data_IF_505313666187
#
_entry.id   IF_505313666187
#
_cell.length_a   1.000
_cell.length_b   1.000
_cell.length_c   1.000
_cell.angle_alpha   90.00
_cell.angle_beta   90.00
_cell.angle_gamma   90.00
#
_symmetry.space_group_name_H-M   'P 1'
#
loop_
_entity.id
_entity.type
_entity.pdbx_description
1 polymer ?
#
# COMPACT_ATOMS: atom_id res chain seq x y z
N UNK A 1 4.24 -31.76 -7.39
CA UNK A 1 3.43 -31.29 -8.31
C UNK A 1 2.77 -30.70 -7.09
N UNK A 2 1.47 -29.79 -7.93
CA UNK A 2 0.40 -29.06 -6.86
C UNK A 2 -0.17 -30.27 -5.86
N UNK A 3 -0.45 -31.24 -6.40
CA UNK A 3 -1.53 -31.92 -5.81
C UNK A 3 -0.41 -32.50 -4.75
N UNK A 4 0.46 -33.17 -4.56
CA UNK A 4 1.77 -33.71 -3.57
C UNK A 4 1.44 -32.31 -2.23
N UNK A 5 2.14 -31.27 -2.57
CA UNK A 5 1.51 -29.81 -2.13
C UNK A 5 0.90 -29.56 -1.22
N UNK A 6 -0.35 -29.47 -1.95
CA UNK A 6 -1.78 -29.70 -1.28
C UNK A 6 -2.31 -30.73 -0.55
N UNK A 7 -1.50 -31.97 -0.67
CA UNK A 7 -1.77 -33.13 0.37
C UNK A 7 -0.76 -32.53 1.61
N UNK A 8 0.59 -32.09 1.34
CA UNK A 8 1.43 -31.95 2.45
C UNK A 8 0.52 -30.49 3.59
N UNK A 9 0.49 -29.45 2.29
CA UNK A 9 -0.76 -28.36 3.22
C UNK A 9 -1.67 -28.84 4.58
N UNK A 10 -2.71 -29.70 3.84
CA UNK A 10 -3.61 -30.35 4.19
C UNK A 10 -3.03 -31.16 5.96
N UNK A 11 -2.11 -31.87 5.63
CA UNK A 11 -1.62 -32.21 7.01
C UNK A 11 -0.89 -31.39 7.93
N UNK A 12 -0.08 -30.41 7.45
CA UNK A 12 -0.11 -29.20 8.00
C UNK A 12 -1.23 -28.42 8.95
N UNK A 13 -2.09 -28.72 8.48
CA UNK A 13 -2.97 -27.48 9.25
C UNK A 13 -3.38 -28.27 9.54
N UNK A 14 -3.92 -29.95 9.59
CA UNK A 14 -4.29 -30.82 10.74
C UNK A 14 -3.64 -31.09 11.95
N UNK A 15 -2.34 -30.95 11.39
CA UNK A 15 -1.26 -30.82 12.69
C UNK A 15 -1.26 -30.10 13.43
N UNK A 16 -1.06 -28.99 13.00
CA UNK A 16 -1.37 -27.41 13.92
C UNK A 16 -2.47 -27.27 14.56
N UNK A 17 -3.60 -27.52 14.03
CA UNK A 17 -5.15 -27.57 14.51
C UNK A 17 -4.86 -28.40 16.13
N UNK A 18 -4.65 -29.83 15.68
CA UNK A 18 -4.22 -30.95 16.66
C UNK A 18 -3.15 -30.21 17.76
N UNK A 19 -2.01 -29.29 17.43
CA UNK A 19 -1.24 -28.83 18.24
C UNK A 19 -1.78 -27.91 19.23
N UNK A 20 -2.69 -27.15 18.61
CA UNK A 20 -3.45 -25.82 19.24
C UNK A 20 -4.80 -26.71 20.34
N UNK A 21 -5.17 -27.36 20.00
CA UNK A 21 -6.12 -28.27 21.06
C UNK A 21 -5.62 -28.91 22.31
N UNK A 22 -4.45 -28.87 22.02
CA UNK A 22 -3.71 -29.67 23.13
C UNK A 22 -2.58 -28.93 23.44
N UNK A 23 -2.43 -27.55 23.48
CA UNK A 23 -1.58 -26.48 24.05
C UNK A 23 -3.01 -25.88 24.86
N UNK A 24 -4.23 -25.51 24.35
CA UNK A 24 -5.06 -24.71 25.10
C UNK A 24 -6.41 -25.31 25.70
N UNK A 25 -5.98 -26.40 25.31
CA UNK A 25 -7.31 -27.99 26.41
C UNK A 25 -8.78 -27.47 25.68
N UNK A 26 -8.98 -26.85 24.29
CA UNK A 26 -9.83 -26.37 23.86
C UNK A 26 -9.64 -27.19 22.39
N UNK A 27 -11.14 -27.00 21.82
CA UNK A 27 -11.91 -27.19 20.34
C UNK A 27 -10.92 -26.43 19.66
N UNK A 28 -10.13 -26.40 18.30
CA UNK A 28 -9.48 -25.14 17.75
C UNK A 28 -10.36 -24.66 17.07
N UNK A 29 -11.56 -25.45 16.87
CA UNK A 29 -12.36 -23.81 16.04
C UNK A 29 -13.19 -22.50 17.00
N UNK A 30 -12.69 -23.00 18.12
CA UNK A 30 -12.62 -21.96 19.37
C UNK A 30 -11.03 -21.12 19.78
N UNK A 31 -10.27 -21.48 18.62
CA UNK A 31 -9.54 -20.62 19.15
C UNK A 31 -8.78 -19.82 17.84
N UNK A 32 -8.91 -18.19 17.28
CA UNK A 32 -8.70 -17.84 16.10
C UNK A 32 -7.15 -18.79 15.21
N UNK A 33 -7.56 -18.56 14.03
CA UNK A 33 -6.50 -19.07 13.24
C UNK A 33 -6.63 -18.40 11.90
N UNK A 34 -5.97 -18.16 11.20
CA UNK A 34 -5.76 -17.64 9.50
C UNK A 34 -5.30 -18.63 9.06
N UNK A 35 -5.79 -18.41 7.47
CA UNK A 35 -4.84 -18.90 6.44
C UNK A 35 -4.24 -18.20 5.33
N UNK A 36 -2.71 -17.95 5.29
CA UNK A 36 -2.56 -16.52 4.17
C UNK A 36 -2.86 -17.15 2.72
N UNK A 37 -3.73 -16.85 2.31
CA UNK A 37 -3.82 -16.90 0.39
C UNK A 37 -2.62 -15.97 -0.41
N UNK A 38 -1.48 -16.57 -0.36
CA UNK A 38 -0.37 -16.12 -0.95
C UNK A 38 0.99 -16.64 -2.09
N UNK A 39 0.73 -15.82 -3.34
CA UNK A 39 1.78 -16.29 -4.14
C UNK A 39 1.09 -17.78 -4.34
N UNK A 40 1.82 -18.87 -4.81
CA UNK A 40 0.95 -20.16 -4.51
C UNK A 40 0.17 -20.71 -4.00
N UNK A 41 -0.39 -20.35 -3.13
CA UNK A 41 -1.39 -20.76 -1.95
C UNK A 41 -2.36 -20.49 -2.58
N UNK A 42 -2.53 -19.09 -3.20
CA UNK A 42 -3.49 -18.91 -4.12
C UNK A 42 -3.83 -19.58 -5.15
N UNK A 43 -3.37 -20.55 -5.84
CA UNK A 43 -2.97 -21.18 -7.09
C UNK A 43 -3.45 -22.63 -6.51
N UNK A 44 -3.31 -23.02 -5.07
CA UNK A 44 -4.18 -23.86 -4.43
C UNK A 44 -5.19 -23.75 -4.18
N UNK A 45 -5.80 -22.79 -3.22
CA UNK A 45 -7.50 -22.21 -3.47
C UNK A 45 -7.96 -22.15 -4.74
N UNK A 46 -7.49 -21.41 -5.51
CA UNK A 46 -8.01 -21.21 -7.06
C UNK A 46 -8.43 -23.11 -7.59
N UNK A 47 -7.43 -24.29 -7.02
CA UNK A 47 -7.66 -25.51 -7.89
C UNK A 47 -8.54 -26.46 -6.38
N UNK A 48 -9.54 -25.31 -5.75
CA UNK A 48 -9.86 -26.55 -4.87
C UNK A 48 -9.56 -26.60 -3.16
N UNK A 49 -8.91 -26.13 -3.44
CA UNK A 49 -8.20 -26.48 -1.65
C UNK A 49 -8.61 -25.87 -0.76
N UNK A 50 -9.38 -26.01 0.21
CA UNK A 50 -9.53 -25.91 1.13
C UNK A 50 -9.17 -25.53 2.83
N UNK A 51 -9.54 -24.70 3.79
CA UNK A 51 -9.25 -25.41 5.55
C UNK A 51 -10.83 -25.23 6.04
N UNK A 52 -10.40 -25.71 6.94
CA UNK A 52 -11.84 -26.10 7.78
C UNK A 52 -12.86 -24.68 8.00
N UNK A 53 -14.06 -24.32 7.79
CA UNK A 53 -14.93 -23.18 8.00
C UNK A 53 -13.99 -22.08 9.08
N UNK A 54 -14.09 -22.45 10.25
CA UNK A 54 -13.81 -21.55 11.66
C UNK A 54 -12.14 -20.87 11.37
N UNK A 55 -11.33 -21.20 10.26
CA UNK A 55 -10.33 -20.34 9.90
C UNK A 55 -10.69 -19.43 9.03
N UNK A 56 -10.10 -18.32 9.68
CA UNK A 56 -9.94 -16.78 8.62
C UNK A 56 -9.39 -17.50 7.22
N UNK A 57 -10.03 -17.01 6.06
CA UNK A 57 -9.28 -17.07 4.83
C UNK A 57 -8.69 -15.13 4.89
N UNK A 58 -7.40 -15.23 4.74
CA UNK A 58 -6.54 -14.24 4.38
C UNK A 58 -6.02 -14.11 2.86
N UNK A 59 -6.67 -13.55 2.48
CA UNK A 59 -6.51 -13.24 1.21
C UNK A 59 -5.41 -12.12 0.97
N UNK A 60 -4.39 -11.64 -0.62
CA UNK A 60 -3.67 -10.69 -1.13
C UNK A 60 -3.76 -10.20 -1.63
N UNK A 61 -2.69 -8.55 -1.78
CA UNK A 61 -2.66 -7.77 -2.77
C UNK A 61 -1.77 -8.52 -4.12
N UNK A 62 -1.73 -7.54 -4.75
CA UNK A 62 -0.06 -7.84 -5.48
C UNK A 62 0.78 -7.27 -5.53
N UNK A 63 2.23 -6.90 -6.54
CA UNK A 63 3.51 -6.31 -6.25
C UNK A 63 2.84 -4.46 -6.46
N UNK A 64 1.62 -4.47 -6.89
CA UNK A 64 1.72 -2.86 -7.26
C UNK A 64 0.26 -2.81 -5.96
N UNK A 65 0.02 -3.09 -5.08
CA UNK A 65 -1.21 -3.17 -4.54
C UNK A 65 -2.53 -3.16 -4.83
N UNK A 66 -2.75 -4.19 -5.46
CA UNK A 66 -4.15 -3.89 -6.35
C UNK A 66 -4.94 -5.52 -5.74
N UNK A 67 -5.80 -5.57 -5.05
CA UNK A 67 -6.62 -6.76 -4.47
C UNK A 67 -6.93 -7.56 -5.78
N UNK A 68 -6.03 -8.39 -5.96
CA UNK A 68 -6.42 -9.58 -7.43
C UNK A 68 -7.61 -10.50 -6.89
N UNK A 69 -8.03 -10.99 -5.70
CA UNK A 69 -8.60 -11.93 -5.11
C UNK A 69 -9.77 -11.52 -4.37
N UNK A 70 -10.56 -11.43 -4.14
CA UNK A 70 -11.87 -11.40 -2.75
C UNK A 70 -12.47 -12.68 -2.82
N UNK A 71 -12.68 -12.91 -1.95
CA UNK A 71 -13.84 -14.19 -1.59
C UNK A 71 -14.68 -14.56 -2.48
N UNK A 72 -15.19 -15.69 -2.91
CA UNK A 72 -16.35 -15.78 -3.34
C UNK A 72 -17.57 -15.69 -2.48
N UNK A 73 -18.76 -15.31 -3.37
CA UNK A 73 -19.80 -15.49 -2.30
C UNK A 73 -20.26 -16.32 -1.45
N UNK A 74 -20.23 -17.68 -1.39
CA UNK A 74 -20.27 -19.09 -0.73
C UNK A 74 -19.18 -18.63 0.53
N UNK A 75 -17.90 -17.89 0.85
CA UNK A 75 -17.43 -17.94 1.65
C UNK A 75 -17.53 -16.53 2.87
N UNK A 76 -18.64 -15.83 1.87
CA UNK A 76 -19.38 -14.47 2.80
C UNK A 76 -19.73 -15.45 4.24
N UNK A 77 -20.64 -16.11 3.98
CA UNK A 77 -20.74 -17.25 5.65
C UNK A 77 -20.23 -17.63 6.26
N UNK A 78 -18.92 -17.38 5.74
CA UNK A 78 -17.48 -18.44 6.96
C UNK A 78 -17.78 -17.94 8.29
N UNK A 79 -17.35 -19.02 8.89
CA UNK A 79 -17.33 -18.46 9.96
C UNK A 79 -16.04 -17.74 10.93
N UNK A 80 -15.32 -18.28 10.46
CA UNK A 80 -13.93 -17.68 9.88
C UNK A 80 -13.51 -16.52 9.63
N UNK A 81 -14.91 -16.39 9.07
CA UNK A 81 -14.54 -14.89 8.07
C UNK A 81 -13.59 -14.51 7.25
N UNK A 82 -13.38 -13.54 6.69
CA UNK A 82 -12.39 -12.83 5.60
C UNK A 82 -11.53 -12.06 5.88
N UNK A 83 -10.24 -11.98 5.58
CA UNK A 83 -9.32 -10.53 6.23
C UNK A 83 -8.14 -10.38 4.96
N UNK A 84 -7.34 -9.30 4.80
CA UNK A 84 -6.62 -9.14 3.77
C UNK A 84 -5.68 -8.70 4.91
N UNK A 85 -4.05 -9.35 3.54
CA UNK A 85 -2.87 -8.68 4.40
C UNK A 85 -2.32 -7.84 2.28
N UNK A 86 -2.29 -6.89 2.75
CA UNK A 86 -2.22 -5.72 2.30
C UNK A 86 -1.12 -4.71 2.21
N UNK A 87 -0.48 -4.66 0.86
CA UNK A 87 1.11 -3.83 1.11
C UNK A 87 0.79 -2.79 1.08
N UNK A 88 1.52 -1.81 1.67
CA UNK A 88 2.04 -0.19 1.15
C UNK A 88 2.98 -0.26 0.98
N UNK A 89 4.29 -1.27 1.31
CA UNK A 89 5.56 -1.68 1.42
C UNK A 89 5.94 -3.43 0.40
N UNK A 90 5.84 -3.55 -0.72
CA UNK A 90 6.40 -4.81 -1.14
C UNK A 90 7.80 -5.36 -1.48
N UNK A 91 8.08 -5.68 -0.38
CA UNK A 91 9.73 -6.07 -0.55
C UNK A 91 9.66 -7.50 -1.33
N UNK A 92 9.85 -7.72 -1.89
CA UNK A 92 10.40 -8.91 -3.47
C UNK A 92 10.54 -8.10 -4.65
N UNK A 93 11.89 -9.28 -5.32
CA UNK A 93 12.20 -8.72 -6.52
C UNK A 93 10.74 -8.83 -7.66
N UNK A 94 10.87 -8.18 -8.38
CA UNK A 94 11.89 -7.32 -8.71
C UNK A 94 12.07 -5.70 -7.87
N UNK A 95 11.18 -5.37 -7.29
CA UNK A 95 10.66 -4.22 -6.71
C UNK A 95 11.15 -4.18 -5.38
N UNK A 96 12.24 -2.87 -5.11
CA UNK A 96 11.88 -2.95 -3.37
C UNK A 96 11.65 -1.35 -3.36
N UNK A 97 10.50 -0.90 -2.79
CA UNK A 97 10.66 0.67 -2.33
C UNK A 97 10.32 1.16 -0.96
N UNK A 98 11.29 0.78 -0.28
CA UNK A 98 11.36 0.66 1.18
C UNK A 98 11.71 2.02 1.67
N UNK A 99 12.52 2.81 0.97
CA UNK A 99 12.86 4.27 1.19
C UNK A 99 11.75 5.26 0.95
N UNK A 100 10.84 5.27 0.21
CA UNK A 100 9.58 6.31 0.24
C UNK A 100 8.26 5.59 -0.10
N UNK A 101 7.97 6.53 0.23
CA UNK A 101 6.19 6.59 -0.24
C UNK A 101 5.85 5.88 -2.04
N UNK A 102 4.95 5.28 -2.68
CA UNK A 102 4.88 5.28 -3.54
C UNK A 102 3.26 4.58 -4.37
N UNK A 103 2.73 5.26 -3.17
CA UNK A 103 0.66 4.88 -3.09
C UNK A 103 0.17 6.20 -2.05
N UNK A 104 -0.95 6.24 -3.15
CA UNK A 104 -1.88 7.42 -2.95
C UNK A 104 -2.90 6.83 -1.56
N UNK A 105 -3.62 7.56 -0.95
CA UNK A 105 -4.37 7.53 -0.07
C UNK A 105 -6.24 7.63 -1.06
N UNK A 106 -6.21 7.93 -2.09
CA UNK A 106 -7.02 7.47 -3.21
C UNK A 106 -6.75 6.33 -3.67
N UNK A 107 -5.70 5.34 -3.86
CA UNK A 107 -5.75 4.27 -4.26
C UNK A 107 -5.78 3.33 -2.22
N UNK A 108 -5.57 3.41 -2.13
CA UNK A 108 -5.58 2.63 -0.68
C UNK A 108 -7.00 2.62 -0.46
N UNK A 109 -7.56 3.83 -0.23
CA UNK A 109 -9.15 3.56 -0.09
C UNK A 109 -9.66 2.76 -1.03
N UNK A 110 -9.95 3.16 -2.27
CA UNK A 110 -9.94 2.57 -3.33
C UNK A 110 -10.42 0.82 -3.51
N UNK A 111 -8.64 0.32 -3.08
CA UNK A 111 -8.68 -1.43 -2.43
C UNK A 111 -9.17 -1.59 -1.51
N UNK A 112 -9.11 -0.83 -0.36
CA UNK A 112 -9.69 -1.56 1.18
C UNK A 112 -10.66 -1.34 0.97
N UNK A 113 -11.77 -0.27 0.42
CA UNK A 113 -13.30 -0.34 -0.14
C UNK A 113 -14.05 -1.66 -0.69
N UNK A 114 -12.97 -2.00 -1.68
CA UNK A 114 -13.14 -2.92 -2.79
C UNK A 114 -13.18 -4.80 -1.25
N UNK A 115 -12.06 -4.64 -0.57
CA UNK A 115 -12.32 -5.43 0.50
C UNK A 115 -13.22 -5.45 1.47
N UNK A 116 -13.85 -4.74 1.82
CA UNK A 116 -15.07 -4.35 2.40
C UNK A 116 -16.06 -4.77 1.71
N UNK A 117 -16.27 -4.27 1.13
CA UNK A 117 -17.74 -3.85 0.33
C UNK A 117 -18.13 -5.23 -0.01
N UNK A 118 -16.77 -6.63 -0.12
CA UNK A 118 -17.16 -7.68 -0.53
C UNK A 118 -16.86 -8.72 0.90
N UNK A 119 -17.06 -8.17 1.85
CA UNK A 119 -16.76 -9.25 2.59
C UNK A 119 -16.01 -9.54 3.93
N UNK A 120 -14.51 -9.01 3.01
CA UNK A 120 -13.02 -9.04 3.68
C UNK A 120 -13.07 -7.57 4.92
N UNK A 121 -13.27 -8.36 5.96
CA UNK A 121 -13.99 -7.28 7.00
C UNK A 121 -13.13 -7.43 8.66
N UNK A 122 -12.61 -9.46 8.57
CA UNK A 122 -12.25 -9.42 9.92
C UNK A 122 -11.86 -9.41 10.57
N UNK A 123 -10.28 -9.02 9.54
CA UNK A 123 -9.00 -8.62 9.62
C UNK A 123 -8.51 -8.24 8.64
N UNK A 124 -7.48 -6.90 9.05
CA UNK A 124 -6.79 -6.20 7.68
C UNK A 124 -5.20 -6.52 7.97
N UNK A 125 -4.65 -6.83 7.86
CA UNK A 125 -3.06 -6.63 8.16
C UNK A 125 -2.35 -6.36 7.16
N UNK A 126 -1.58 -5.20 7.50
CA UNK A 126 -1.03 -4.16 6.52
C UNK A 126 0.70 -4.16 6.79
N UNK A 127 0.99 -4.36 5.54
CA UNK A 127 2.56 -4.29 5.83
C UNK A 127 3.51 -2.94 5.21
N UNK A 128 3.89 -2.35 5.57
CA UNK A 128 3.92 -1.02 5.71
C UNK A 128 5.53 -1.17 5.31
N UNK A 129 6.33 -2.23 5.63
CA UNK A 129 7.86 -2.02 5.39
C UNK A 129 8.48 -1.12 6.80
N UNK A 130 9.76 -0.33 6.88
CA UNK A 130 9.73 0.92 7.44
C UNK A 130 8.60 1.87 8.13
N UNK A 131 8.10 2.25 9.01
CA UNK A 131 7.92 3.06 9.16
C UNK A 131 7.92 4.34 8.79
N UNK A 132 8.89 4.77 8.70
CA UNK A 132 9.47 6.14 7.81
C UNK A 132 10.15 5.80 6.55
N UNK A 133 9.35 6.36 5.37
CA UNK A 133 8.51 7.33 4.80
C UNK A 133 7.11 7.11 5.19
N UNK A 134 6.58 6.21 5.39
CA UNK A 134 4.87 5.69 5.28
C UNK A 134 4.11 6.12 6.37
N UNK A 135 4.63 7.40 7.13
CA UNK A 135 3.29 7.84 8.48
C UNK A 135 2.14 8.43 7.55
N UNK A 136 2.01 8.99 6.55
CA UNK A 136 1.08 9.63 6.25
C UNK A 136 -0.12 8.42 5.26
N UNK A 137 0.51 7.35 5.05
CA UNK A 137 -0.65 6.03 4.42
C UNK A 137 -0.63 5.27 5.36
N UNK A 138 -0.13 5.11 6.78
CA UNK A 138 -0.04 4.18 7.74
C UNK A 138 -1.63 5.05 8.60
N UNK A 139 -1.62 6.37 8.89
CA UNK A 139 -2.62 7.15 9.10
C UNK A 139 -3.66 6.68 8.79
N UNK A 140 -3.36 7.16 7.17
CA UNK A 140 -5.05 6.87 6.58
C UNK A 140 -5.25 5.29 6.48
N UNK A 141 -5.10 4.34 6.83
CA UNK A 141 -5.33 3.11 6.77
C UNK A 141 -5.71 2.62 8.25
N UNK A 142 -5.55 3.49 9.01
CA UNK A 142 -5.94 2.90 10.55
C UNK A 142 -7.47 4.05 10.49
N UNK A 143 -7.73 5.10 10.06
CA UNK A 143 -8.58 6.06 10.06
C UNK A 143 -9.89 5.17 9.01
N UNK A 144 -9.15 4.72 7.93
CA UNK A 144 -10.13 4.18 7.20
C UNK A 144 -11.09 2.70 8.01
N UNK A 145 -10.00 1.68 8.48
CA UNK A 145 -10.43 0.70 9.73
C UNK A 145 -10.80 0.80 10.26
N UNK A 146 -11.14 2.43 10.73
CA UNK A 146 -11.59 2.36 12.30
C UNK A 146 -13.31 2.92 11.82
N UNK A 147 -13.36 3.24 10.32
CA UNK A 147 -14.87 3.47 10.12
C UNK A 147 -14.47 3.98 8.13
N UNK A 148 -14.80 3.19 8.14
CA UNK A 148 -14.93 3.24 6.04
C UNK A 148 -15.97 4.31 5.79
N UNK A 149 -16.79 3.96 6.23
CA UNK A 149 -18.15 5.26 6.40
C UNK A 149 -17.71 6.47 6.18
N UNK A 150 -16.91 6.87 6.80
CA UNK A 150 -16.53 8.30 7.22
C UNK A 150 -15.59 9.24 6.34
N UNK A 151 -15.09 7.78 5.28
CA UNK A 151 -14.07 8.40 4.40
C UNK A 151 -14.64 8.03 2.66
N UNK A 152 -15.71 8.46 2.15
CA UNK A 152 -16.29 8.65 0.66
C UNK A 152 -14.99 8.97 -0.15
N UNK A 153 -14.80 8.65 -1.35
CA UNK A 153 -14.04 9.28 -2.34
C UNK A 153 -14.18 10.44 -2.38
N UNK A 154 -14.91 10.86 -1.86
CA UNK A 154 -14.66 12.26 -2.16
C UNK A 154 -14.49 13.44 -1.33
N UNK A 155 -14.23 12.75 -0.31
CA UNK A 155 -13.82 13.52 1.03
C UNK A 155 -12.31 13.16 0.94
N UNK A 156 -11.54 12.43 0.47
CA UNK A 156 -9.85 12.31 0.40
C UNK A 156 -9.12 13.23 0.58
N UNK A 157 -9.27 14.19 -0.49
CA UNK A 157 -8.48 15.71 -1.07
C UNK A 157 -8.46 15.89 0.52
N UNK A 158 -10.04 16.03 1.10
CA UNK A 158 -10.29 16.86 2.24
C UNK A 158 -9.46 16.11 3.87
N UNK A 159 -9.05 14.84 3.70
CA UNK A 159 -8.66 14.04 4.67
C UNK A 159 -7.15 14.75 4.49
N UNK A 160 -6.74 14.80 3.30
CA UNK A 160 -5.31 14.98 3.27
C UNK A 160 -4.74 16.13 3.81
N UNK A 161 -5.37 17.37 3.15
CA UNK A 161 -5.45 18.77 3.93
C UNK A 161 -5.61 18.54 5.54
N UNK A 162 -6.26 17.85 6.52
CA UNK A 162 -6.60 17.89 7.75
C UNK A 162 -5.63 17.33 8.08
N UNK A 163 -4.98 16.21 7.62
CA UNK A 163 -3.36 15.29 7.63
C UNK A 163 -2.37 16.36 7.88
N UNK A 164 -2.16 17.49 6.95
CA UNK A 164 -1.26 18.20 6.73
C UNK A 164 -1.90 19.02 7.95
N UNK A 165 -2.72 19.80 8.43
CA UNK A 165 -2.89 20.66 9.26
C UNK A 165 -2.55 20.24 10.19
N UNK A 166 -3.38 19.19 10.60
CA UNK A 166 -2.96 18.09 12.23
C UNK A 166 -1.34 18.29 12.61
N UNK A 167 -0.53 18.16 11.83
CA UNK A 167 0.97 18.33 12.13
C UNK A 167 1.63 19.66 11.68
N UNK A 168 1.25 20.45 10.80
CA UNK A 168 2.03 21.73 10.18
C UNK A 168 1.36 23.11 10.69
N UNK A 169 -0.18 23.42 11.24
CA UNK A 169 -0.81 23.92 11.21
C UNK A 169 -1.94 24.41 10.09
N UNK A 170 -2.46 25.00 9.83
CA UNK A 170 -3.42 25.86 8.67
C UNK A 170 -2.69 26.43 7.23
N UNK A 171 -1.98 27.00 7.61
CA UNK A 171 -1.29 28.21 7.05
C UNK A 171 -1.34 27.41 5.26
N UNK A 172 -0.16 26.56 5.79
CA UNK A 172 0.06 25.85 4.60
C UNK A 172 -0.27 24.56 4.34
N UNK A 173 -1.23 23.81 4.73
CA UNK A 173 -1.49 22.37 4.87
C UNK A 173 -2.09 22.25 3.67
N UNK A 174 -2.90 23.03 2.61
CA UNK A 174 -3.17 22.64 1.77
C UNK A 174 -2.14 22.56 0.30
N UNK A 175 -1.00 23.43 0.61
CA UNK A 175 0.00 23.30 -0.65
C UNK A 175 0.93 22.47 0.13
N UNK A 176 0.94 21.75 1.30
CA UNK A 176 1.58 20.35 1.84
C UNK A 176 0.88 19.30 1.51
N UNK A 177 -0.11 19.22 1.30
CA UNK A 177 -0.91 18.18 0.89
C UNK A 177 -1.30 17.63 -0.19
N UNK A 178 -1.12 19.00 -1.33
CA UNK A 178 -0.81 18.70 -2.71
C UNK A 178 0.63 18.30 -3.04
N UNK A 179 1.90 18.54 -2.49
CA UNK A 179 2.64 18.27 -2.91
C UNK A 179 3.02 16.49 -2.28
N UNK A 180 2.53 16.45 -1.40
CA UNK A 180 2.88 14.84 -0.73
C UNK A 180 2.09 14.07 -1.29
N UNK A 181 0.82 14.63 -1.58
CA UNK A 181 -0.21 13.49 -2.56
C UNK A 181 0.48 13.51 -4.27
N UNK A 182 1.03 14.75 -5.11
CA UNK A 182 1.80 15.21 -6.23
C UNK A 182 3.19 13.94 -6.00
N UNK A 183 3.92 14.19 -5.29
CA UNK A 183 4.73 12.63 -5.49
C UNK A 183 4.18 11.68 -4.95
N UNK A 184 3.43 11.10 -4.79
CA UNK A 184 3.27 9.83 -4.14
C UNK A 184 2.43 9.33 -5.54
N UNK A 185 1.52 10.48 -5.84
CA UNK A 185 0.98 9.93 -7.15
C UNK A 185 2.20 9.59 -8.54
N UNK A 186 2.49 10.24 -8.84
CA UNK A 186 4.19 10.41 -9.68
C UNK A 186 5.01 9.00 -9.50
N UNK A 187 5.21 8.55 -8.11
CA UNK A 187 5.74 7.23 -7.84
C UNK A 187 4.72 6.25 -7.74
N UNK A 188 3.79 6.25 -7.40
CA UNK A 188 2.68 5.52 -8.61
C UNK A 188 2.56 4.99 -9.61
N UNK A 189 2.39 6.02 -10.81
CA UNK A 189 2.71 5.79 -11.84
C UNK A 189 4.02 5.36 -12.26
N UNK A 190 4.94 5.51 -11.79
CA UNK A 190 6.35 4.79 -11.75
C UNK A 190 6.94 4.93 -10.88
N UNK A 191 7.01 4.00 -10.56
CA UNK A 191 8.14 3.62 -9.12
C UNK A 191 9.53 4.05 -9.30
N UNK A 192 10.20 4.82 -8.44
CA UNK A 192 11.92 4.81 -8.48
C UNK A 192 12.56 3.60 -8.84
N UNK A 193 12.49 2.46 -8.83
CA UNK A 193 13.35 1.27 -8.79
C UNK A 193 13.01 0.72 -10.50
N UNK A 194 11.74 1.17 -10.95
CA UNK A 194 11.74 1.03 -12.41
C UNK A 194 12.15 2.05 -13.64
N UNK A 195 11.88 3.42 -13.54
CA UNK A 195 12.65 4.32 -13.86
C UNK A 195 14.11 3.81 -14.65
N UNK A 196 13.96 4.23 -16.29
CA UNK A 196 14.81 3.85 -17.06
C UNK A 196 14.84 5.04 -18.28
N UNK A 197 16.29 5.64 -18.70
CA UNK A 197 16.13 5.71 -20.46
C UNK A 197 15.44 5.63 -21.42
N UNK A 198 14.74 6.40 -22.05
CA UNK A 198 13.99 5.59 -22.61
C UNK A 198 12.39 5.71 -22.78
N UNK A 199 12.08 5.18 -21.41
CA UNK A 199 10.78 5.08 -20.89
C UNK A 199 9.64 5.93 -21.48
N UNK A 200 9.73 7.35 -21.55
CA UNK A 200 8.97 8.58 -21.92
C UNK A 200 9.64 8.71 -22.97
N UNK A 201 8.31 9.51 -24.16
CA UNK A 201 8.70 9.74 -25.58
C UNK A 201 9.63 11.34 -25.70
N UNK A 202 10.51 11.45 -26.40
CA UNK A 202 10.84 12.54 -26.66
C UNK A 202 10.10 13.42 -27.66
N UNK A 203 9.60 12.64 -28.83
CA UNK A 203 9.09 12.68 -29.95
C UNK A 203 7.38 13.63 -29.65
N UNK A 204 7.11 13.14 -28.81
CA UNK A 204 5.55 13.43 -27.96
C UNK A 204 5.63 14.48 -27.37
N UNK A 205 6.69 15.08 -26.95
CA UNK A 205 7.15 15.55 -25.93
C UNK A 205 6.83 15.40 -24.11
N UNK A 206 6.58 14.24 -24.29
CA UNK A 206 6.34 13.38 -23.08
C UNK A 206 7.52 13.06 -21.56
N UNK A 207 8.54 12.99 -22.33
CA UNK A 207 10.05 13.49 -21.25
C UNK A 207 9.97 14.60 -20.56
N UNK A 208 9.78 15.53 -21.71
CA UNK A 208 10.30 17.18 -21.33
C UNK A 208 8.92 17.47 -20.51
N UNK A 209 7.67 17.21 -20.76
CA UNK A 209 6.72 17.45 -19.55
C UNK A 209 6.68 17.11 -18.29
N UNK A 210 6.93 15.59 -18.33
CA UNK A 210 7.73 14.82 -17.03
C UNK A 210 8.51 15.14 -16.03
N UNK A 211 9.68 15.69 -16.78
CA UNK A 211 10.79 16.46 -16.00
C UNK A 211 10.55 17.73 -15.41
N UNK A 212 9.79 18.50 -16.05
CA UNK A 212 9.02 19.78 -16.02
C UNK A 212 8.16 19.52 -14.49
N UNK A 213 7.22 18.22 -14.55
CA UNK A 213 6.16 18.25 -13.26
C UNK A 213 6.95 18.14 -12.11
N UNK A 214 8.48 17.21 -12.61
CA UNK A 214 9.19 16.62 -11.31
C UNK A 214 10.24 18.10 -10.59
N UNK A 215 10.76 18.80 -12.25
CA UNK A 215 11.47 20.09 -11.14
C UNK A 215 10.32 21.08 -10.74
N UNK A 216 9.23 21.31 -10.90
CA UNK A 216 8.10 22.40 -10.22
C UNK A 216 8.12 21.60 -9.15
N UNK A 217 7.58 20.39 -8.93
CA UNK A 217 7.28 20.17 -7.52
C UNK A 217 8.62 19.73 -6.48
N UNK A 218 9.54 19.55 -7.24
CA UNK A 218 10.77 19.84 -5.94
C UNK A 218 11.09 21.67 -5.69
N UNK A 219 11.07 22.36 -6.58
CA UNK A 219 10.93 24.11 -6.44
C UNK A 219 10.26 24.54 -5.88
N UNK A 220 8.56 23.95 -5.84
CA UNK A 220 7.81 24.19 -5.28
C UNK A 220 7.98 23.08 -3.24
N UNK A 221 8.32 22.48 -3.27
CA UNK A 221 8.40 22.24 -1.88
C UNK A 221 9.85 22.99 -1.50
N UNK A 222 11.07 22.81 -1.72
CA UNK A 222 12.00 24.05 -1.34
C UNK A 222 11.37 25.27 -0.58
N UNK A 223 10.91 25.85 -1.38
CA UNK A 223 10.20 27.36 -1.46
C UNK A 223 9.48 26.97 0.00
N UNK A 224 8.91 26.53 0.41
CA UNK A 224 7.31 25.63 1.11
C UNK A 224 8.54 25.58 2.25
N UNK A 225 9.93 25.03 2.00
CA UNK A 225 10.39 24.24 3.54
C UNK A 225 11.65 25.53 3.79
N UNK A 226 11.47 26.73 2.91
CA UNK A 226 12.01 28.44 3.54
C UNK A 226 10.70 28.62 4.12
N UNK A 227 9.91 28.74 4.51
CA UNK A 227 8.70 29.26 4.90
C UNK A 227 8.33 28.25 6.44
N UNK A 228 8.90 27.05 6.35
CA UNK A 228 8.76 26.49 7.87
C UNK A 228 9.17 26.78 9.08
N UNK A 229 8.51 26.94 10.32
CA UNK A 229 8.80 27.51 11.60
C UNK A 229 10.05 26.62 12.14
N UNK A 230 10.96 27.06 12.62
CA UNK A 230 12.17 26.15 13.03
C UNK A 230 11.70 25.31 13.74
N UNK A 231 11.01 24.71 14.45
CA UNK A 231 10.43 23.84 15.11
C UNK A 231 9.76 22.44 14.19
N UNK A 232 9.27 22.94 13.38
CA UNK A 232 8.43 22.07 12.49
C UNK A 232 9.54 21.97 11.28
N UNK A 233 10.83 22.11 11.27
CA UNK A 233 11.68 21.81 10.04
C UNK A 233 11.87 20.58 9.70
N UNK A 234 12.30 19.76 11.38
CA UNK A 234 12.79 18.20 11.26
C UNK A 234 11.49 17.59 10.56
N UNK A 235 9.97 18.26 10.64
CA UNK A 235 9.31 16.84 10.56
C UNK A 235 8.79 17.48 8.93
N UNK A 236 8.74 18.60 7.97
CA UNK A 236 8.55 19.17 7.49
C UNK A 236 9.54 18.49 6.47
N UNK A 237 10.94 17.88 6.57
CA UNK A 237 12.13 17.66 5.88
C UNK A 237 11.64 16.05 5.73
N UNK A 238 11.30 15.74 7.06
CA UNK A 238 11.15 13.79 6.86
C UNK A 238 9.65 13.53 6.16
N UNK A 239 9.07 14.15 6.09
CA UNK A 239 7.07 13.83 5.62
C UNK A 239 7.41 14.85 4.23
N UNK A 240 7.83 15.66 3.89
CA UNK A 240 7.54 16.33 3.33
C UNK A 240 8.81 16.67 1.94
N UNK A 241 9.78 17.33 2.23
CA UNK A 241 10.46 17.61 1.28
C UNK A 241 11.70 16.37 0.67
N UNK A 242 12.38 15.80 2.16
CA UNK A 242 13.13 14.15 1.63
C UNK A 242 12.60 13.41 0.79
N UNK A 243 10.82 12.89 0.78
CA UNK A 243 10.48 12.16 0.00
C UNK A 243 10.33 12.68 -1.21
N UNK A 244 9.76 14.13 -1.59
CA UNK A 244 9.64 14.63 -2.80
C UNK A 244 10.76 15.02 -3.58
N UNK A 245 11.64 15.54 -2.71
CA UNK A 245 13.02 15.85 -3.62
C UNK A 245 13.71 14.80 -3.53
N UNK A 246 13.92 13.87 -3.51
CA UNK A 246 14.71 12.47 -3.59
C UNK A 246 14.31 11.93 -4.86
N UNK A 247 12.59 11.51 -4.75
CA UNK A 247 11.70 10.85 -5.96
C UNK A 247 12.36 12.25 -6.88
N UNK A 248 12.47 13.30 -7.22
CA UNK A 248 12.13 14.29 -8.13
C UNK A 248 13.80 14.04 -8.75
N UNK A 249 15.21 14.13 -7.71
CA UNK A 249 15.88 13.73 -8.45
C UNK A 249 16.50 12.57 -9.07
N UNK A 250 15.71 11.29 -8.52
CA UNK A 250 16.05 9.89 -9.40
C UNK A 250 15.55 10.02 -11.09
N UNK A 251 13.96 10.34 -10.76
CA UNK A 251 13.10 10.23 -12.08
C UNK A 251 13.78 11.43 -12.57
N UNK A 252 14.30 12.67 -12.69
CA UNK A 252 15.15 13.81 -13.18
C UNK A 252 16.57 12.98 -13.81
N UNK A 253 17.42 12.26 -13.32
CA UNK A 253 18.17 11.66 -13.78
C UNK A 253 18.43 10.94 -14.91
N UNK A 254 17.14 10.16 -15.13
CA UNK A 254 16.64 9.29 -16.02
C UNK A 254 15.74 10.40 -17.40
N UNK A 255 15.32 11.31 -16.38
CA UNK A 255 14.21 11.71 -17.71
C UNK A 255 15.69 12.72 -18.59
N UNK A 256 16.61 13.71 -17.76
CA UNK A 256 17.69 14.19 -18.34
C UNK A 256 18.41 13.25 -19.42
N UNK A 257 18.87 12.04 -19.19
CA UNK A 257 19.91 11.32 -19.88
C UNK A 257 18.25 10.98 -21.09
N UNK A 258 16.88 10.71 -21.18
CA UNK A 258 16.39 10.55 -22.31
C UNK A 258 16.22 11.68 -23.14
N UNK A 259 16.71 12.77 -22.52
CA UNK A 259 16.33 14.41 -23.41
C UNK A 259 17.94 14.61 -24.10
N UNK A 260 18.74 13.99 -23.26
CA UNK A 260 20.10 14.26 -23.92
C UNK A 260 20.64 13.44 -25.05
N UNK A 261 20.04 11.97 -24.95
CA UNK A 261 20.22 11.37 -25.89
C UNK A 261 19.38 11.31 -27.17
N UNK A 262 18.60 12.37 -27.27
CA UNK A 262 18.04 12.84 -28.07
C UNK A 262 18.68 13.77 -29.27
#
# INVERSE_FOLDING_TARGET
NDEDNMKVLKDVVNGQRKIIERVYKKPASQIPQLWAIFTEVQRYYDAGFTVPDDVTLLFCDNNWGYIRRTGPEKEQTRKGGMGMYYHIDMNGGPWNDRWINTTTAAKIREQLNLAYQTGIDRIWIINVGDLKPKEMPIDFIMHYAWNPDDYPADKIDQYMVDWARSIFGGEYAREIADIVTEYSKMNLERKPEVQRVGIYSVETGEAQRMFNRWDDLEKRTLSLSKKMPAEMQDAFYQLVEYPAVASAGVAKIYLAATLGDS
#
